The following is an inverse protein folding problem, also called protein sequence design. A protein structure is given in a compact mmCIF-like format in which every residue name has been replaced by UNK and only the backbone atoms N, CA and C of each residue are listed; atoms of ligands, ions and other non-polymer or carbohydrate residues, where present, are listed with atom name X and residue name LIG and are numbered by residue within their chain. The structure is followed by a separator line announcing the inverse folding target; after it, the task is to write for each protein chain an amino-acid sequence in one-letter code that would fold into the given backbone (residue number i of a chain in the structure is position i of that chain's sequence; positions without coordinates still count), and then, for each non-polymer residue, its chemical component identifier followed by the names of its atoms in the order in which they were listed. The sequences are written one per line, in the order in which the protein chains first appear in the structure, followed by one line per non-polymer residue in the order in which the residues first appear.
data_IF_551951132890
#
_entry.id   IF_551951132890
#
_cell.length_a   1.000
_cell.length_b   1.000
_cell.length_c   1.000
_cell.angle_alpha   90.00
_cell.angle_beta   90.00
_cell.angle_gamma   90.00
#
_symmetry.space_group_name_H-M   'P 1'
#
loop_
_entity.id
_entity.type
_entity.pdbx_description
1 polymer ?
#
# COMPACT_ATOMS: atom_id res chain seq x y z
N UNK A 1 24.53 13.56 0.13
CA UNK A 1 24.47 12.77 0.94
C UNK A 1 23.03 12.25 1.76
N UNK A 2 22.77 11.27 1.70
CA UNK A 2 21.20 11.25 2.54
C UNK A 2 21.20 10.85 4.22
N UNK A 3 22.00 11.51 4.72
CA UNK A 3 22.38 11.29 6.19
C UNK A 3 21.28 11.14 7.02
N UNK A 4 20.54 10.08 7.67
CA UNK A 4 19.44 10.16 8.23
C UNK A 4 18.39 9.65 7.67
N UNK A 5 18.36 9.38 6.22
CA UNK A 5 17.09 9.42 5.39
C UNK A 5 16.94 8.26 4.89
N UNK A 6 15.65 7.93 4.84
CA UNK A 6 15.24 6.55 4.31
C UNK A 6 14.62 6.98 3.47
N UNK A 7 14.06 5.51 2.28
CA UNK A 7 13.48 5.26 1.38
C UNK A 7 14.29 6.07 0.14
N UNK A 8 13.43 5.29 -1.27
CA UNK A 8 14.03 5.38 -2.28
C UNK A 8 13.21 7.18 -2.88
N UNK A 9 14.33 8.46 -3.82
CA UNK A 9 13.93 8.84 -3.84
C UNK A 9 13.27 9.04 -5.13
N UNK A 10 13.14 8.14 -5.94
CA UNK A 10 12.31 8.07 -7.20
C UNK A 10 12.59 9.20 -8.33
N UNK A 11 13.74 9.90 -8.04
CA UNK A 11 13.94 10.87 -8.75
C UNK A 11 12.44 12.04 -8.86
N UNK A 12 12.03 12.13 -7.43
CA UNK A 12 10.68 12.85 -7.45
C UNK A 12 11.09 13.77 -6.14
N UNK A 13 10.50 14.65 -6.06
CA UNK A 13 10.16 15.83 -4.86
C UNK A 13 9.85 14.93 -3.43
N UNK A 14 10.22 15.48 -2.68
CA UNK A 14 9.71 14.81 -1.20
C UNK A 14 8.32 14.79 -0.96
N UNK A 15 7.45 16.17 -1.73
CA UNK A 15 6.03 16.12 -1.50
C UNK A 15 5.22 15.49 -2.54
N UNK A 16 6.02 15.23 -3.97
CA UNK A 16 5.80 14.81 -4.87
C UNK A 16 5.38 12.86 -3.96
N UNK A 17 6.64 12.56 -4.26
CA UNK A 17 6.67 11.38 -3.56
C UNK A 17 6.12 10.93 -2.09
N UNK A 18 5.56 11.96 -1.43
CA UNK A 18 4.26 11.28 -0.35
C UNK A 18 3.35 11.24 -1.19
N UNK A 19 2.41 12.29 -2.22
CA UNK A 19 1.63 12.44 -2.79
C UNK A 19 1.22 11.02 -3.31
N UNK A 20 2.49 10.87 -3.99
CA UNK A 20 2.27 9.35 -4.79
C UNK A 20 2.43 7.94 -4.00
N UNK A 21 2.84 8.12 -3.00
CA UNK A 21 2.75 6.94 -2.21
C UNK A 21 1.22 6.74 -1.66
N UNK A 22 1.04 7.84 -1.17
CA UNK A 22 -0.58 8.01 -0.63
C UNK A 22 -1.47 7.31 -1.32
N UNK A 23 -1.71 7.61 -2.46
CA UNK A 23 -2.50 7.50 -3.79
C UNK A 23 -2.29 6.44 -3.82
N UNK A 24 -0.65 5.88 -4.67
CA UNK A 24 -0.87 4.31 -4.56
C UNK A 24 -1.41 3.09 -3.22
N UNK A 25 -1.42 4.03 -2.10
CA UNK A 25 -1.76 2.89 -0.82
C UNK A 25 -3.21 2.99 -0.87
N UNK A 26 -4.17 3.62 -1.09
CA UNK A 26 -5.36 4.11 -1.83
C UNK A 26 -5.71 2.82 -2.46
N UNK A 27 -5.27 3.04 -4.00
CA UNK A 27 -5.50 2.13 -4.30
C UNK A 27 -5.24 0.69 -4.03
N UNK A 28 -4.00 0.36 -3.62
CA UNK A 28 -4.15 -0.91 -3.21
C UNK A 28 -5.04 -1.33 -2.11
N UNK A 29 -5.32 -0.77 -1.06
CA UNK A 29 -6.73 -0.90 0.03
C UNK A 29 -7.67 -1.86 -0.77
N UNK A 30 -8.24 -0.49 -1.82
CA UNK A 30 -9.50 -0.16 -2.75
C UNK A 30 -9.39 -1.77 -3.77
N UNK A 31 -8.39 -1.73 -4.30
CA UNK A 31 -8.39 -2.68 -5.33
C UNK A 31 -7.19 -4.55 -4.79
N UNK A 32 -6.94 -4.58 -3.63
CA UNK A 32 -6.28 -5.33 -3.18
C UNK A 32 -5.11 -6.18 -4.43
N UNK A 33 -5.06 -5.23 -4.86
CA UNK A 33 -3.74 -5.81 -5.89
C UNK A 33 -3.23 -4.93 -7.15
N UNK A 34 -2.32 -4.54 -7.14
CA UNK A 34 -2.12 -2.95 -8.33
C UNK A 34 -1.12 -3.72 -8.79
N UNK A 35 -0.74 -3.11 -9.83
CA UNK A 35 0.56 -3.37 -10.64
C UNK A 35 1.40 -2.32 -10.35
N UNK A 36 2.82 -2.19 -10.27
CA UNK A 36 3.55 -0.64 -9.99
C UNK A 36 5.11 -1.26 -10.47
N UNK A 37 5.97 -0.38 -10.94
CA UNK A 37 7.30 -0.77 -10.31
C UNK A 37 7.63 -1.56 -9.91
N UNK A 38 8.64 -2.43 -9.67
CA UNK A 38 9.56 -2.85 -8.69
C UNK A 38 10.00 -1.79 -7.60
N UNK A 39 10.52 -0.80 -7.63
CA UNK A 39 10.91 -0.02 -6.88
C UNK A 39 9.80 0.18 -5.95
N UNK A 40 8.66 0.92 -6.80
CA UNK A 40 7.96 1.45 -6.34
C UNK A 40 7.05 0.99 -5.21
N UNK A 41 6.82 -0.71 -5.83
CA UNK A 41 6.28 -2.00 -4.94
C UNK A 41 6.93 -1.63 -3.56
N UNK A 42 8.51 -1.71 -3.58
CA UNK A 42 9.34 -2.28 -2.46
C UNK A 42 8.78 -0.63 -1.30
N UNK A 43 8.71 0.26 -1.63
CA UNK A 43 8.52 1.62 -0.80
C UNK A 43 7.23 1.27 -0.26
N UNK A 44 6.24 1.31 -1.25
CA UNK A 44 5.11 1.29 -0.62
C UNK A 44 4.53 -0.11 0.91
N UNK A 45 5.60 -0.59 0.23
CA UNK A 45 5.15 -1.54 1.78
C UNK A 45 5.57 -0.84 2.90
N UNK A 46 6.65 0.14 2.59
CA UNK A 46 6.60 1.09 4.14
C UNK A 46 5.38 2.41 4.36
N UNK A 47 4.62 2.24 3.90
CA UNK A 47 3.80 3.72 3.36
C UNK A 47 2.38 2.44 4.22
N UNK A 48 1.76 1.37 3.42
CA UNK A 48 0.83 0.57 3.21
C UNK A 48 0.77 -0.04 4.73
N UNK A 49 1.72 -0.79 5.01
CA UNK A 49 1.85 -1.64 6.17
C UNK A 49 1.66 -1.05 7.44
N UNK A 50 2.13 0.29 7.90
CA UNK A 50 2.21 0.59 9.09
C UNK A 50 0.42 0.87 9.34
N UNK A 51 -0.43 1.68 8.30
CA UNK A 51 -1.81 1.76 8.01
C UNK A 51 -2.21 0.55 8.46
N UNK A 52 -2.04 -0.75 8.09
CA UNK A 52 -2.99 -1.87 8.47
C UNK A 52 -2.67 -2.05 10.13
N UNK A 53 -1.02 -2.20 10.15
CA UNK A 53 -1.09 -2.20 11.64
C UNK A 53 -1.98 -1.23 12.90
N UNK A 54 -2.15 -0.16 12.03
CA UNK A 54 -2.37 0.88 13.02
C UNK A 54 -4.12 0.64 12.82
N UNK A 55 -4.32 0.00 12.00
CA UNK A 55 -5.98 -0.23 12.00
C UNK A 55 -6.36 -1.40 12.48
N UNK A 56 -5.61 -2.39 13.12
CA UNK A 56 -5.96 -3.06 14.46
C UNK A 56 -6.61 -2.90 15.55
N UNK A 57 -6.31 -1.55 15.68
CA UNK A 57 -7.01 -0.63 16.96
C UNK A 57 -7.48 0.11 16.74
N UNK A 58 -8.89 0.06 16.65
CA UNK A 58 -10.09 0.95 15.89
C UNK A 58 -10.23 2.17 17.69
N UNK A 59 -9.91 3.28 17.27
CA UNK A 59 -10.51 4.46 17.57
C UNK A 59 -10.36 5.40 17.31
N UNK A 60 -11.11 6.83 17.59
CA UNK A 60 -11.31 8.04 16.95
C UNK A 60 -9.77 8.32 16.45
N UNK A 61 -8.73 8.36 17.69
CA UNK A 61 -7.30 9.15 17.39
C UNK A 61 -7.07 8.20 16.04
N UNK A 62 -7.04 6.94 16.10
CA UNK A 62 -6.47 6.17 14.89
C UNK A 62 -6.96 6.27 13.89
N UNK A 63 -8.30 6.41 13.54
CA UNK A 63 -8.85 6.45 12.42
C UNK A 63 -8.40 7.81 11.47
N UNK A 64 -8.57 8.99 12.70
CA UNK A 64 -7.96 10.41 12.50
C UNK A 64 -6.85 10.27 11.71
N UNK A 65 -5.53 9.78 12.51
CA UNK A 65 -4.42 9.45 12.22
C UNK A 65 -4.23 8.73 10.98
N UNK A 66 -5.12 7.52 10.27
CA UNK A 66 -5.31 7.42 9.32
C UNK A 66 -5.85 7.72 7.88
N UNK A 67 -6.60 8.87 8.10
CA UNK A 67 -7.54 9.68 7.53
C UNK A 67 -6.54 10.87 6.88
N UNK A 68 -5.52 11.08 7.91
CA UNK A 68 -4.58 11.88 7.73
C UNK A 68 -3.51 11.67 6.67
N UNK A 69 -3.07 10.00 6.41
CA UNK A 69 -2.35 9.63 5.71
C UNK A 69 -2.74 9.12 4.06
N UNK A 70 -4.13 9.06 4.24
CA UNK A 70 -4.62 8.49 3.12
C UNK A 70 -5.49 9.70 2.57
N UNK A 71 -6.22 10.17 3.44
CA UNK A 71 -6.90 11.24 2.37
C UNK A 71 -8.02 10.95 1.91
N UNK A 72 -8.44 9.75 2.54
CA UNK A 72 -10.29 9.29 1.64
C UNK A 72 -10.36 8.07 3.39
N UNK A 73 -11.90 9.19 3.13
CA UNK A 73 -12.53 8.35 4.33
C UNK A 73 -13.29 6.79 4.28
N UNK A 74 -13.16 6.44 2.60
CA UNK A 74 -13.71 4.92 2.38
C UNK A 74 -12.99 4.90 2.45
N UNK A 75 -11.51 5.20 2.09
CA UNK A 75 -10.59 3.25 2.74
C UNK A 75 -9.80 3.34 3.86
N UNK A 76 -10.33 4.84 5.10
CA UNK A 76 -10.58 4.40 6.50
C UNK A 76 -11.41 3.66 7.06
N UNK A 77 -12.56 3.84 6.54
CA UNK A 77 -13.76 2.61 7.04
C UNK A 77 -13.03 1.34 6.56
N UNK A 78 -13.02 0.90 5.14
CA UNK A 78 -11.97 -0.20 5.20
C UNK A 78 -11.22 -0.72 6.09
N UNK A 79 -10.14 0.11 6.37
CA UNK A 79 -9.38 -0.25 6.69
C UNK A 79 -9.48 -0.82 8.31
N UNK A 80 -10.14 -0.25 8.94
CA UNK A 80 -10.85 -0.54 10.05
C UNK A 80 -12.14 -1.61 10.30
N UNK A 81 -12.89 -1.21 9.74
CA UNK A 81 -13.58 -2.60 9.56
C UNK A 81 -13.71 -3.66 8.57
N UNK A 82 -12.20 -3.87 8.04
CA UNK A 82 -12.27 -5.18 7.66
C UNK A 82 -10.49 -5.45 7.97
N UNK A 83 -9.78 -4.55 6.57
CA UNK A 83 -8.14 -4.65 6.70
C UNK A 83 -7.75 -5.10 8.40
N UNK A 84 -7.97 -4.52 9.35
CA UNK A 84 -7.74 -4.38 10.61
C UNK A 84 -7.72 -5.66 11.22
N UNK A 85 -9.19 -5.99 10.96
CA UNK A 85 -9.92 -7.26 11.39
C UNK A 85 -9.47 -8.30 10.92
N UNK A 86 -9.13 -8.79 9.37
CA UNK A 86 -8.62 -9.65 8.45
C UNK A 86 -7.16 -9.73 8.73
N UNK A 87 -6.32 -8.91 9.30
CA UNK A 87 -4.98 -9.31 9.86
C UNK A 87 -4.58 -9.22 11.12
N UNK A 88 -5.68 -8.97 12.12
CA UNK A 88 -5.42 -8.86 13.16
C UNK A 88 -4.37 -9.69 14.00
N UNK A 89 -4.43 -11.12 13.18
CA UNK A 89 -3.60 -12.16 14.33
C UNK A 89 -2.20 -11.85 13.45
N UNK A 90 -1.84 -11.79 12.38
CA UNK A 90 -1.01 -11.54 11.56
C UNK A 90 0.36 -10.33 12.13
N UNK A 91 1.40 -10.52 12.43
CA UNK A 91 2.26 -9.68 12.68
C UNK A 91 2.89 -9.09 11.48
N UNK A 92 2.74 -8.00 10.92
CA UNK A 92 3.19 -7.57 9.49
C UNK A 92 3.72 -8.17 8.47
N UNK A 93 3.98 -8.08 7.34
CA UNK A 93 3.82 -8.93 6.17
C UNK A 93 2.51 -9.21 5.20
N UNK A 94 2.00 -7.71 5.58
CA UNK A 94 0.56 -7.81 4.98
C UNK A 94 0.13 -7.58 3.37
N UNK A 95 1.61 -7.50 3.01
CA UNK A 95 1.63 -7.48 1.18
C UNK A 95 2.52 -8.26 0.89
N UNK A 96 2.17 -8.39 -0.34
CA UNK A 96 3.27 -9.87 -1.03
C UNK A 96 3.41 -8.91 -2.03
N UNK A 97 4.89 -9.35 -2.74
CA UNK A 97 5.35 -8.55 -3.74
C UNK A 97 5.69 -9.79 -4.74
N UNK A 98 5.13 -9.50 -5.96
CA UNK A 98 5.35 -10.97 -7.10
C UNK A 98 6.39 -9.84 -8.30
N UNK A 99 7.16 -10.15 -8.73
CA UNK A 99 8.19 -9.50 -9.94
C UNK A 99 7.25 -10.34 -11.41
N UNK A 100 6.78 -9.47 -11.79
CA UNK A 100 6.01 -10.20 -13.48
C UNK A 100 7.09 -9.14 -14.56
N UNK A 101 8.03 -9.31 -14.74
CA UNK A 101 8.60 -8.96 -15.97
C UNK A 101 8.93 -7.41 -15.82
N UNK A 102 8.92 -7.18 -17.58
CA UNK A 102 9.79 -5.64 -17.37
C UNK A 102 8.59 -4.62 -18.46
N UNK A 103 8.72 -3.92 -18.28
CA UNK A 103 7.55 -2.48 -18.80
C UNK A 103 7.50 -2.34 -20.35
N UNK A 104 7.19 -2.92 -21.50
CA UNK A 104 7.21 -2.47 -22.78
C UNK A 104 7.23 -0.66 -22.87
N UNK A 105 8.49 -0.55 -24.08
CA UNK A 105 8.93 0.61 -23.61
C UNK A 105 10.61 1.18 -22.73
N UNK A 106 9.99 1.31 -21.64
CA UNK A 106 11.20 1.34 -20.94
C UNK A 106 12.33 0.33 -20.32
N UNK A 107 11.66 -0.89 -20.91
CA UNK A 107 12.08 -1.55 -19.78
C UNK A 107 11.96 -1.87 -18.13
N UNK A 108 11.30 -1.29 -17.91
CA UNK A 108 11.42 -1.04 -16.16
C UNK A 108 10.80 -2.03 -15.91
N UNK A 109 11.51 -2.65 -14.38
CA UNK A 109 11.20 -4.09 -13.66
C UNK A 109 9.25 -3.39 -13.27
N UNK A 110 8.63 -4.72 -13.43
CA UNK A 110 7.53 -4.24 -12.89
C UNK A 110 6.95 -5.64 -11.82
N UNK A 111 5.99 -4.94 -11.24
CA UNK A 111 5.82 -6.08 -9.99
C UNK A 111 3.85 -5.72 -9.90
N UNK A 112 2.99 -7.09 -9.01
CA UNK A 112 2.12 -7.25 -8.56
C UNK A 112 2.27 -6.75 -6.97
N UNK A 113 1.48 -5.71 -6.54
CA UNK A 113 1.22 -6.12 -5.46
C UNK A 113 0.31 -6.07 -4.19
N UNK A 114 0.08 -7.12 -3.67
CA UNK A 114 -1.09 -7.71 -3.30
C UNK A 114 -1.15 -7.84 -2.12
N UNK A 115 -2.56 -7.59 -1.18
CA UNK A 115 -2.83 -8.13 0.43
C UNK A 115 -2.73 -9.63 0.04
N UNK A 116 -2.73 -10.08 1.30
CA UNK A 116 -2.28 -11.36 1.66
C UNK A 116 -3.51 -11.55 2.27
N UNK A 117 -4.42 -12.78 1.59
CA UNK A 117 -5.46 -13.52 2.32
C UNK A 117 -6.56 -12.34 1.70
N UNK A 118 -5.95 -11.93 0.04
CA UNK A 118 -7.09 -11.10 -0.41
C UNK A 118 -8.60 -11.98 -0.68
N UNK A 119 -9.89 -11.78 -0.40
CA UNK A 119 -10.81 -12.82 -0.99
C UNK A 119 -10.23 -12.58 -2.82
N UNK A 120 -10.52 -14.41 -3.18
CA UNK A 120 -10.12 -14.38 -4.89
C UNK A 120 -11.13 -14.86 -5.06
N UNK A 121 -12.40 -15.32 -4.74
CA UNK A 121 -13.24 -15.59 -5.64
C UNK A 121 -13.89 -14.24 -6.52
N UNK A 122 -14.04 -13.78 -6.31
CA UNK A 122 -14.48 -12.53 -7.16
C UNK A 122 -13.93 -12.15 -8.58
N UNK A 123 -12.46 -12.31 -7.77
CA UNK A 123 -11.22 -11.36 -8.56
C UNK A 123 -11.25 -11.24 -9.95
N UNK A 124 -11.12 -12.58 -10.25
CA UNK A 124 -11.24 -12.99 -11.76
C UNK A 124 -11.66 -11.77 -12.73
N UNK A 125 -12.53 -11.63 -12.49
CA UNK A 125 -12.94 -10.64 -13.46
C UNK A 125 -12.16 -9.45 -13.78
N UNK A 126 -11.27 -9.05 -13.12
CA UNK A 126 -10.72 -7.87 -12.77
C UNK A 126 -9.84 -8.24 -14.17
N UNK A 127 -9.80 -8.55 -14.96
CA UNK A 127 -8.71 -8.14 -15.79
C UNK A 127 -8.87 -7.72 -16.47
#
# INVERSE_FOLDING_TARGET
MRHRKSGRHLSRTSSHRKAMFQNMAVSLFEHELIKTTLPKAKELRRVAEPLITLAKVDSVANRRLAFDRTRSKEMVGKLFNDLGKRYATRQGGYLRILKCGFRAGDNAPMAYVELVDRPVGGVVEAE
#
